data_IF_366082675021
#
_entry.id   IF_366082675021
#
_cell.length_a   1.000
_cell.length_b   1.000
_cell.length_c   1.000
_cell.angle_alpha   90.00
_cell.angle_beta   90.00
_cell.angle_gamma   90.00
#
_symmetry.space_group_name_H-M   'P 1'
#
loop_
_entity.id
_entity.type
_entity.pdbx_description
1 polymer ?
#
# COMPACT_ATOMS: atom_id res chain seq x y z
N UNK A 1 8.52 3.46 4.63
CA UNK A 1 9.05 2.14 4.85
C UNK A 1 7.61 1.17 5.34
N UNK A 2 6.63 1.26 6.10
CA UNK A 2 5.40 0.15 5.86
C UNK A 2 5.07 -0.36 5.12
N UNK A 3 4.82 0.13 3.83
CA UNK A 3 4.42 -0.42 2.51
C UNK A 3 5.39 -1.30 2.00
N UNK A 4 6.58 -0.98 2.33
CA UNK A 4 7.95 -1.48 1.33
C UNK A 4 8.28 -2.97 2.13
N UNK A 5 8.05 -2.59 3.71
CA UNK A 5 8.16 -3.89 3.74
C UNK A 5 7.27 -5.08 3.98
N UNK A 6 6.34 -4.90 4.28
CA UNK A 6 5.05 -5.32 3.87
C UNK A 6 4.75 -6.32 2.69
N UNK A 7 4.79 -5.36 1.48
CA UNK A 7 5.59 -5.87 0.30
C UNK A 7 6.68 -6.95 0.53
N UNK A 8 7.56 -6.81 1.05
CA UNK A 8 8.40 -7.45 0.66
C UNK A 8 8.40 -8.85 1.60
N UNK A 9 7.38 -9.03 2.84
CA UNK A 9 7.09 -9.91 2.97
C UNK A 9 5.99 -10.99 3.08
N UNK A 10 5.44 -10.23 1.71
CA UNK A 10 3.82 -11.20 1.36
C UNK A 10 4.63 -11.54 -0.45
N UNK A 11 5.75 -10.85 -0.84
CA UNK A 11 6.38 -11.29 -2.01
C UNK A 11 6.70 -12.37 -2.75
N UNK A 12 6.64 -13.32 -2.29
CA UNK A 12 6.99 -14.97 -2.21
C UNK A 12 5.71 -15.59 -1.84
N UNK A 13 4.87 -14.95 -1.37
CA UNK A 13 3.84 -15.55 -1.17
C UNK A 13 2.39 -15.35 -2.43
N UNK A 14 2.45 -13.97 -2.86
CA UNK A 14 1.55 -14.18 -4.08
C UNK A 14 1.06 -15.03 -4.75
N UNK A 15 2.02 -16.45 -5.69
CA UNK A 15 1.34 -17.06 -6.06
C UNK A 15 1.74 -18.70 -5.76
N UNK A 16 2.31 -18.67 -3.93
CA UNK A 16 2.69 -19.62 -3.32
C UNK A 16 1.85 -19.21 -2.22
N UNK A 17 0.36 -19.05 -1.83
CA UNK A 17 -0.10 -18.44 -0.95
C UNK A 17 -0.11 -19.17 0.28
N UNK A 18 0.29 -18.95 1.54
CA UNK A 18 0.28 -19.46 3.00
C UNK A 18 -1.15 -18.99 3.94
N UNK A 19 -1.48 -19.54 4.34
CA UNK A 19 -2.74 -19.87 5.58
C UNK A 19 -1.76 -19.60 7.03
N UNK A 20 -0.95 -19.81 7.26
CA UNK A 20 0.05 -19.94 8.23
C UNK A 20 0.23 -18.66 8.75
N UNK A 21 -0.16 -18.05 10.42
CA UNK A 21 0.30 -16.92 10.75
C UNK A 21 1.73 -16.36 10.96
N UNK A 22 2.37 -17.86 11.44
CA UNK A 22 3.95 -17.81 11.53
C UNK A 22 4.65 -18.33 10.08
N UNK A 23 4.65 -17.50 9.04
CA UNK A 23 4.82 -18.37 7.81
C UNK A 23 6.62 -17.31 8.25
N UNK A 24 7.54 -18.27 7.31
CA UNK A 24 9.02 -17.43 7.40
C UNK A 24 8.89 -16.52 6.15
N UNK A 25 9.75 -15.60 6.44
CA UNK A 25 9.56 -14.49 5.24
C UNK A 25 11.21 -15.58 3.95
N UNK A 26 10.55 -15.66 3.40
CA UNK A 26 11.88 -16.43 2.65
C UNK A 26 13.50 -15.48 2.48
N UNK A 27 14.60 -15.77 1.67
CA UNK A 27 15.51 -15.20 1.83
C UNK A 27 15.51 -14.59 0.75
N UNK A 28 14.79 -15.35 -0.51
CA UNK A 28 14.67 -14.64 -2.04
C UNK A 28 13.36 -13.98 -2.01
N UNK A 29 12.86 -13.49 -1.00
CA UNK A 29 11.78 -12.35 -0.84
C UNK A 29 12.32 -11.39 -1.78
N UNK A 30 11.55 -10.15 -2.41
CA UNK A 30 11.96 -9.32 -3.07
C UNK A 30 10.29 -7.93 -2.98
N UNK A 31 11.22 -6.53 -3.50
CA UNK A 31 10.22 -6.33 -3.68
C UNK A 31 9.28 -6.58 -4.80
N UNK A 32 8.04 -5.74 -5.17
CA UNK A 32 7.28 -6.09 -6.30
C UNK A 32 7.05 -4.77 -7.07
N UNK A 33 6.39 -4.57 -7.85
CA UNK A 33 5.48 -3.27 -8.48
C UNK A 33 5.25 -2.37 -7.16
N UNK A 34 4.46 -3.10 -6.12
CA UNK A 34 4.18 -2.36 -5.11
C UNK A 34 4.77 -1.25 -4.41
N UNK A 35 6.39 -1.49 -4.05
CA UNK A 35 7.37 -0.68 -3.67
C UNK A 35 7.74 0.37 -4.59
N UNK A 36 7.96 -0.68 -5.86
CA UNK A 36 8.25 0.48 -6.95
C UNK A 36 7.60 1.55 -7.45
N UNK A 37 5.95 1.20 -7.67
CA UNK A 37 4.99 2.28 -7.31
C UNK A 37 4.79 3.00 -6.62
N UNK A 38 4.95 2.98 -5.35
CA UNK A 38 5.10 3.59 -3.98
C UNK A 38 5.78 4.47 -3.97
N UNK A 39 7.11 4.40 -4.45
CA UNK A 39 8.48 5.04 -4.60
C UNK A 39 8.36 6.03 -5.57
N UNK A 40 7.56 5.65 -6.76
CA UNK A 40 7.27 6.18 -7.64
C UNK A 40 6.12 7.82 -6.93
N UNK A 41 5.27 7.59 -6.54
CA UNK A 41 4.09 7.96 -6.08
C UNK A 41 5.00 9.40 -4.87
N UNK A 42 6.16 8.95 -4.24
CA UNK A 42 6.81 9.46 -3.14
C UNK A 42 8.01 10.32 -3.82
N UNK A 43 8.24 10.08 -5.23
CA UNK A 43 8.79 11.18 -6.05
C UNK A 43 8.13 12.14 -6.84
N UNK A 44 6.83 11.56 -7.22
CA UNK A 44 6.25 12.81 -7.78
C UNK A 44 6.08 13.88 -6.58
N UNK A 45 5.22 13.85 -5.53
CA UNK A 45 5.00 14.47 -4.41
C UNK A 45 6.45 15.66 -3.99
N UNK A 46 7.66 15.09 -4.10
CA UNK A 46 8.81 15.41 -3.75
C UNK A 46 9.17 16.53 -4.64
N UNK A 47 9.25 15.79 -6.10
CA UNK A 47 9.83 16.51 -7.02
C UNK A 47 8.87 17.55 -7.37
N UNK A 48 7.22 17.56 -7.08
CA UNK A 48 6.31 18.13 -7.80
C UNK A 48 5.79 18.24 -9.18
N UNK A 49 5.88 16.68 -9.54
CA UNK A 49 5.49 16.22 -10.87
C UNK A 49 4.24 15.54 -10.97
N UNK A 50 3.63 15.36 -12.54
CA UNK A 50 2.48 14.47 -12.27
C UNK A 50 2.44 13.10 -11.98
N UNK A 51 2.03 12.49 -11.34
CA UNK A 51 1.68 10.96 -10.56
C UNK A 51 2.08 10.14 -12.34
N UNK A 52 1.23 10.40 -13.35
CA UNK A 52 1.03 9.98 -14.63
C UNK A 52 3.04 9.80 -15.12
N UNK A 53 3.49 10.37 -14.71
CA UNK A 53 4.93 11.03 -15.31
C UNK A 53 5.91 10.36 -14.57
N UNK A 54 5.72 10.44 -13.72
CA UNK A 54 6.43 10.00 -12.46
C UNK A 54 6.22 7.99 -12.27
N UNK A 55 5.02 7.91 -12.25
CA UNK A 55 4.58 6.26 -12.21
C UNK A 55 5.41 5.72 -13.70
N UNK A 56 5.07 6.21 -14.98
CA UNK A 56 6.09 5.95 -16.37
C UNK A 56 7.45 5.63 -16.21
N UNK A 57 7.73 7.05 -15.67
CA UNK A 57 9.81 6.84 -15.14
C UNK A 57 9.65 5.79 -14.68
N UNK A 58 9.26 5.30 -13.48
CA UNK A 58 9.58 4.37 -12.55
C UNK A 58 9.64 3.25 -12.96
N UNK A 59 7.98 2.93 -13.73
CA UNK A 59 8.03 1.39 -14.23
C UNK A 59 9.01 1.62 -15.03
N UNK A 60 9.08 2.51 -15.97
CA UNK A 60 10.54 2.11 -17.25
C UNK A 60 11.54 1.91 -16.58
N UNK A 61 12.43 2.50 -15.46
CA UNK A 61 13.80 2.50 -14.93
C UNK A 61 13.46 0.64 -14.23
N UNK A 62 12.52 -0.01 -13.75
CA UNK A 62 12.45 -0.67 -13.05
C UNK A 62 11.47 -2.18 -13.73
N UNK A 63 11.64 -2.76 -14.87
CA UNK A 63 10.69 -3.04 -16.05
C UNK A 63 10.38 -4.42 -15.76
N UNK A 64 11.18 -5.42 -15.04
CA UNK A 64 11.04 -6.66 -14.54
C UNK A 64 10.89 -6.79 -13.36
N UNK A 65 10.34 -6.25 -12.26
CA UNK A 65 9.54 -6.34 -10.66
C UNK A 65 9.61 -7.81 -10.29
N UNK A 66 9.54 -8.39 -9.12
CA UNK A 66 9.40 -9.40 -8.39
C UNK A 66 7.65 -9.80 -9.25
N UNK A 67 7.04 -10.71 -9.98
CA UNK A 67 5.49 -10.62 -9.46
C UNK A 67 5.41 -10.13 -11.24
N UNK A 68 6.08 -9.49 -12.02
CA UNK A 68 5.78 -8.46 -12.94
C UNK A 68 4.68 -7.20 -12.57
N UNK A 69 4.24 -6.58 -13.46
CA UNK A 69 3.32 -5.18 -13.28
C UNK A 69 1.67 -6.16 -14.14
N UNK A 70 0.88 -5.92 -13.72
CA UNK A 70 -0.33 -6.00 -14.50
C UNK A 70 -0.55 -6.00 -15.69
N UNK A 71 -0.96 -6.83 -16.20
CA UNK A 71 -1.41 -6.88 -17.92
C UNK A 71 -2.13 -4.92 -17.85
N UNK A 72 -3.06 -4.89 -17.94
CA UNK A 72 -3.19 -3.61 -18.31
C UNK A 72 -2.35 -2.35 -18.13
N UNK A 73 -1.75 -1.85 -16.53
CA UNK A 73 -0.86 -1.37 -16.48
C UNK A 73 0.53 -1.68 -17.55
N UNK A 74 0.93 -2.83 -18.23
CA UNK A 74 2.19 -2.83 -18.85
C UNK A 74 1.52 -2.45 -20.28
N UNK A 75 0.13 -2.81 -20.50
CA UNK A 75 0.08 -1.97 -22.08
C UNK A 75 -0.44 -0.63 -22.13
N UNK A 76 -0.37 0.03 -20.75
CA UNK A 76 -0.52 1.60 -20.53
C UNK A 76 0.75 2.14 -20.33
N UNK A 77 1.51 1.53 -20.08
CA UNK A 77 3.53 1.66 -20.14
C UNK A 77 3.63 2.12 -21.27
N UNK A 78 3.47 0.56 -22.15
CA UNK A 78 3.74 0.84 -23.49
C UNK A 78 3.84 1.98 -24.09
N UNK A 79 2.07 2.69 -24.19
CA UNK A 79 1.90 3.56 -25.23
C UNK A 79 1.79 4.34 -24.29
N UNK A 80 2.59 5.69 -24.44
CA UNK A 80 2.32 6.89 -23.89
C UNK A 80 0.86 7.60 -23.84
N UNK A 81 0.21 7.75 -25.64
CA UNK A 81 -0.96 8.25 -25.37
C UNK A 81 -2.41 7.31 -25.10
N UNK A 82 -1.91 6.69 -24.20
CA UNK A 82 -2.97 5.67 -23.94
C UNK A 82 -3.97 6.47 -22.65
N UNK A 83 -5.05 6.41 -22.53
CA UNK A 83 -5.72 7.23 -21.62
C UNK A 83 -5.86 6.33 -20.22
N UNK A 84 -6.26 6.62 -19.11
CA UNK A 84 -6.78 5.72 -18.17
C UNK A 84 -7.69 4.85 -18.67
N UNK A 85 -7.19 3.86 -17.70
CA UNK A 85 -8.11 2.29 -18.97
C UNK A 85 -9.20 1.62 -17.93
N UNK A 86 -9.74 2.84 -16.79
CA UNK A 86 -10.98 2.27 -16.22
C UNK A 86 -10.43 0.96 -14.93
N UNK A 87 -9.79 1.03 -14.57
CA UNK A 87 -9.26 -0.35 -13.87
C UNK A 87 -10.05 -0.13 -12.50
N UNK A 88 -10.50 -1.18 -11.79
CA UNK A 88 -10.68 -1.28 -10.17
C UNK A 88 -9.74 -2.10 -9.31
N UNK A 89 -8.72 -2.35 -10.18
CA UNK A 89 -8.04 -3.41 -9.19
C UNK A 89 -6.96 -2.43 -8.59
N UNK A 90 -6.19 -2.99 -7.38
CA UNK A 90 -5.94 -2.73 -6.02
C UNK A 90 -4.52 -1.62 -6.29
N UNK A 91 -3.91 -1.90 -8.00
CA UNK A 91 -2.71 -1.19 -7.96
C UNK A 91 -2.64 0.86 -7.62
N UNK A 92 -3.97 0.79 -7.26
CA UNK A 92 -4.02 2.44 -6.95
C UNK A 92 -4.31 2.24 -5.35
N UNK A 93 -4.37 1.33 -4.59
CA UNK A 93 -4.72 1.50 -3.43
C UNK A 93 -3.18 0.64 -2.84
N UNK A 94 -2.35 0.58 -3.26
CA UNK A 94 -1.15 -0.44 -3.06
C UNK A 94 0.01 0.78 -2.94
N UNK A 95 -0.23 1.53 -3.80
CA UNK A 95 0.79 2.69 -4.25
C UNK A 95 0.67 4.21 -3.56
N UNK A 96 -0.72 4.41 -2.72
CA UNK A 96 -1.02 5.58 -2.63
C UNK A 96 -0.23 6.08 -1.07
N UNK A 97 0.52 5.27 -0.12
CA UNK A 97 0.69 5.35 0.97
C UNK A 97 1.42 6.80 1.56
N UNK A 98 2.45 7.20 0.51
CA UNK A 98 2.93 8.25 0.10
C UNK A 98 1.63 9.93 0.01
N UNK A 99 0.98 9.47 -0.22
CA UNK A 99 0.03 10.57 0.12
C UNK A 99 -1.10 10.83 1.18
N UNK A 100 -1.01 9.54 1.89
CA UNK A 100 -1.65 9.94 3.33
C UNK A 100 -0.45 10.19 4.01
N UNK A 101 0.78 10.20 3.85
CA UNK A 101 2.08 11.05 4.70
C UNK A 101 1.53 12.34 4.66
N UNK A 102 1.43 12.79 3.13
CA UNK A 102 2.10 14.19 2.55
C UNK A 102 1.30 15.41 2.92
N UNK A 103 -0.47 15.80 3.00
CA UNK A 103 -1.00 16.59 2.87
C UNK A 103 -1.89 16.71 4.67
N UNK A 104 -1.61 17.99 5.12
CA UNK A 104 -1.85 18.51 6.23
C UNK A 104 -3.65 18.21 6.44
N UNK A 105 -4.42 17.84 5.48
CA UNK A 105 -5.95 18.23 6.26
C UNK A 105 -6.23 16.67 5.24
N UNK A 106 -7.17 16.44 5.92
CA UNK A 106 -7.97 15.04 5.59
C UNK A 106 -8.53 14.92 3.57
N UNK A 107 -9.04 16.49 3.35
CA UNK A 107 -9.54 16.26 2.44
C UNK A 107 -8.78 17.00 0.90
N UNK A 108 -7.75 17.69 1.52
CA UNK A 108 -6.24 17.07 0.08
C UNK A 108 -5.81 16.23 0.42
N UNK A 109 -5.72 15.05 1.47
CA UNK A 109 -5.20 13.85 0.85
C UNK A 109 -6.23 12.86 0.24
N UNK A 110 -7.79 13.30 0.31
CA UNK A 110 -8.72 12.37 -0.36
C UNK A 110 -8.69 13.17 -1.33
N UNK A 111 -8.31 14.07 -2.06
CA UNK A 111 -8.34 14.48 -3.31
C UNK A 111 -7.30 14.28 -3.91
N UNK A 112 -5.67 14.38 -3.23
CA UNK A 112 -4.68 13.68 -4.08
C UNK A 112 -4.49 12.57 -4.00
N UNK A 113 -5.50 11.67 -3.07
CA UNK A 113 -5.35 10.08 -3.35
C UNK A 113 -6.32 9.87 -4.86
N UNK A 114 -7.10 10.62 -5.06
CA UNK A 114 -8.00 10.74 -6.35
C UNK A 114 -7.17 10.79 -7.28
N UNK A 115 -6.25 11.78 -7.43
CA UNK A 115 -5.66 12.30 -8.76
C UNK A 115 -4.59 11.17 -8.49
N UNK A 116 -3.85 10.67 -7.50
CA UNK A 116 -2.89 9.27 -8.17
C UNK A 116 -3.55 8.13 -8.47
N UNK A 117 -5.01 7.87 -8.51
CA UNK A 117 -5.49 6.92 -8.80
C UNK A 117 -6.13 6.75 -10.46
N UNK A 118 -6.31 7.88 -10.56
CA UNK A 118 -7.17 8.64 -11.71
C UNK A 118 -6.18 8.22 -13.09
N UNK A 119 -5.17 8.65 -13.18
CA UNK A 119 -3.93 8.14 -14.39
C UNK A 119 -4.06 7.18 -14.84
N UNK A 120 -4.93 5.86 -14.04
CA UNK A 120 -4.83 4.48 -14.84
C UNK A 120 -5.97 3.62 -14.41
N UNK A 121 -6.60 3.67 -12.91
CA UNK A 121 -7.80 3.32 -11.93
C UNK A 121 -8.57 4.25 -11.78
N UNK A 122 -9.12 5.15 -13.25
CA UNK A 122 -10.34 6.11 -12.88
C UNK A 122 -12.50 5.55 -13.09
N UNK A 123 -11.38 3.65 -12.50
CA UNK A 123 -13.38 3.61 -12.20
C UNK A 123 -13.73 3.78 -10.84
N UNK A 124 -14.67 3.86 -10.40
CA UNK A 124 -15.14 4.71 -9.08
C UNK A 124 -14.75 4.07 -7.92
N UNK A 125 -14.78 2.45 -8.05
CA UNK A 125 -13.96 0.91 -6.78
C UNK A 125 -12.54 1.67 -7.00
N UNK A 126 -11.52 1.41 -7.81
CA UNK A 126 -10.17 1.91 -8.33
C UNK A 126 -10.14 2.88 -7.59
N UNK A 127 -10.99 4.64 -7.46
CA UNK A 127 -10.47 5.68 -6.56
C UNK A 127 -11.02 5.28 -5.40
N UNK A 128 -12.30 4.62 -5.42
CA UNK A 128 -12.44 4.41 -3.39
C UNK A 128 -11.59 4.29 -2.77
N UNK A 129 -10.84 2.76 -3.40
CA UNK A 129 -9.99 1.60 -3.19
C UNK A 129 -8.82 2.81 -2.29
N UNK A 130 -8.18 3.74 -3.58
CA UNK A 130 -6.91 4.70 -3.21
C UNK A 130 -7.11 5.67 -1.72
N UNK A 131 -8.51 6.38 -2.04
CA UNK A 131 -8.93 6.97 -1.17
C UNK A 131 -9.30 6.29 0.18
N UNK A 132 -9.70 5.14 0.27
CA UNK A 132 -9.97 4.35 1.78
C UNK A 132 -8.42 4.52 2.17
N UNK A 133 -7.74 4.29 2.20
CA UNK A 133 -5.73 3.70 2.01
C UNK A 133 -5.25 5.10 2.75
N UNK A 134 -5.22 5.68 1.59
CA UNK A 134 -5.05 7.07 2.10
C UNK A 134 -5.61 7.60 3.40
N UNK A 135 -6.82 7.38 3.40
CA UNK A 135 -7.43 8.48 4.57
C UNK A 135 -7.41 7.28 5.79
N UNK A 136 -7.14 6.07 5.67
CA UNK A 136 -6.30 4.88 6.71
C UNK A 136 -4.89 5.84 7.43
N UNK A 137 -4.39 6.21 6.40
CA UNK A 137 -2.95 6.65 6.90
C UNK A 137 -3.02 7.88 7.46
N UNK A 138 -3.70 8.69 6.46
CA UNK A 138 -3.84 10.16 7.34
C UNK A 138 -4.57 10.51 8.81
N UNK A 139 -5.80 9.32 9.10
CA UNK A 139 -6.07 9.22 10.48
C UNK A 139 -5.68 8.46 11.44
N UNK A 140 -4.33 7.43 10.94
CA UNK A 140 -3.88 6.94 12.23
C UNK A 140 -2.42 7.70 12.21
N UNK A 141 -1.94 8.41 11.36
CA UNK A 141 -0.72 9.37 11.82
C UNK A 141 -1.29 10.11 12.85
N UNK A 142 -2.46 10.81 12.73
CA UNK A 142 -3.19 12.10 13.34
C UNK A 142 -3.66 11.51 14.53
N UNK A 143 -3.39 10.41 15.05
CA UNK A 143 -3.61 9.69 16.34
C UNK A 143 -5.23 9.43 16.72
N UNK A 144 -6.50 9.29 15.42
CA UNK A 144 -7.30 8.56 15.34
C UNK A 144 -7.40 7.09 15.94
N UNK A 145 -8.27 6.87 16.63
CA UNK A 145 -8.44 5.20 17.25
C UNK A 145 -8.73 4.62 16.07
N UNK A 146 -8.57 3.23 16.55
CA UNK A 146 -9.05 2.07 15.00
C UNK A 146 -10.59 2.13 15.06
N UNK A 147 -11.34 2.44 15.65
CA UNK A 147 -12.84 2.66 16.67
C UNK A 147 -13.08 3.44 15.09
N UNK A 148 -12.46 4.94 15.37
CA UNK A 148 -13.02 6.00 14.36
C UNK A 148 -12.69 5.80 12.93
N UNK A 149 -11.81 4.92 13.05
CA UNK A 149 -10.93 4.71 11.41
C UNK A 149 -12.10 3.81 10.98
N UNK A 150 -12.53 2.50 11.88
CA UNK A 150 -13.66 1.88 10.52
C UNK A 150 -14.88 2.48 10.54
N UNK A 151 -15.13 3.28 11.97
CA UNK A 151 -15.97 3.58 11.43
C UNK A 151 -16.31 4.55 10.00
N UNK A 152 -15.23 5.84 10.28
CA UNK A 152 -14.91 6.41 8.99
C UNK A 152 -15.17 5.68 7.51
N UNK A 153 -14.43 4.64 7.60
CA UNK A 153 -14.25 3.31 6.21
C UNK A 153 -16.11 3.17 5.89
N UNK A 154 -16.50 2.31 6.91
CA UNK A 154 -17.76 2.25 6.66
C UNK A 154 -18.67 3.48 5.83
N UNK A 155 -18.37 4.24 6.65
CA UNK A 155 -19.25 5.50 6.62
C UNK A 155 -19.76 5.79 5.05
N UNK A 156 -18.11 6.61 4.62
CA UNK A 156 -17.81 7.50 3.40
C UNK A 156 -17.64 6.13 2.36
N UNK A 157 -16.81 5.28 2.48
CA UNK A 157 -16.50 3.95 1.60
C UNK A 157 -17.52 3.06 1.52
N UNK A 158 -18.27 2.63 2.05
CA UNK A 158 -19.23 1.23 2.54
C UNK A 158 -18.41 0.44 2.23
N UNK A 159 -16.97 -0.04 2.87
CA UNK A 159 -16.69 -1.12 2.69
C UNK A 159 -17.25 -1.70 4.40
N UNK A 160 -17.59 -3.00 3.83
CA UNK A 160 -17.92 -4.28 5.66
C UNK A 160 -16.90 -4.73 5.64
N UNK A 161 -16.41 -3.74 7.51
CA UNK A 161 -15.18 -4.11 8.40
C UNK A 161 -16.21 -5.33 9.40
N UNK A 162 -17.10 -6.05 9.12
CA UNK A 162 -18.06 -6.96 10.32
C UNK A 162 -17.79 -8.41 9.69
N UNK A 163 -16.28 -8.83 9.39
CA UNK A 163 -16.20 -9.89 9.16
C UNK A 163 -14.98 -10.53 9.90
N UNK A 164 -15.04 -11.76 10.44
CA UNK A 164 -14.39 -12.44 10.31
C UNK A 164 -13.06 -12.84 10.05
N UNK A 165 -11.50 -11.99 10.61
CA UNK A 165 -10.40 -13.12 9.41
C UNK A 165 -10.44 -14.27 9.68
N UNK A 166 -10.22 -14.70 11.03
CA UNK A 166 -10.16 -16.03 10.99
C UNK A 166 -11.10 -17.41 9.93
N UNK A 167 -12.53 -16.60 9.87
CA UNK A 167 -12.91 -17.16 9.27
C UNK A 167 -12.95 -17.05 7.94
N UNK A 168 -12.87 -15.80 7.18
CA UNK A 168 -12.78 -15.67 5.93
C UNK A 168 -11.37 -16.10 5.26
N UNK A 169 -10.28 -16.41 6.36
CA UNK A 169 -9.18 -16.75 5.98
C UNK A 169 -9.01 -18.21 4.88
N UNK A 170 -10.10 -19.20 5.87
CA UNK A 170 -10.22 -20.44 5.42
C UNK A 170 -10.52 -20.38 3.84
N UNK A 171 -11.82 -19.39 3.04
CA UNK A 171 -11.82 -19.75 1.75
C UNK A 171 -11.78 -18.08 1.24
N UNK A 172 -10.41 -17.32 1.46
CA UNK A 172 -10.02 -16.00 0.77
C UNK A 172 -9.16 -16.60 -0.21
N UNK A 173 -9.38 -16.20 -1.07
CA UNK A 173 -8.57 -16.44 -2.59
C UNK A 173 -7.54 -15.45 -3.38
N UNK A 174 -7.11 -15.86 -4.62
CA UNK A 174 -6.60 -14.36 -4.69
C UNK A 174 -7.42 -13.47 -5.77
N UNK A 175 -7.54 -12.37 -5.62
CA UNK A 175 -8.59 -11.11 -5.62
C UNK A 175 -7.68 -9.82 -5.93
N UNK A 176 -7.18 -8.95 -7.22
CA UNK A 176 -6.94 -7.71 -7.58
C UNK A 176 -7.69 -7.07 -7.47
N UNK A 177 -9.02 -6.94 -7.15
CA UNK A 177 -9.72 -5.82 -7.38
C UNK A 177 -9.68 -5.07 -5.99
N UNK A 178 -9.77 -3.84 -5.69
CA UNK A 178 -10.15 -2.74 -4.74
C UNK A 178 -11.04 -3.31 -3.37
N UNK A 179 -11.90 -3.98 -4.04
CA UNK A 179 -13.31 -4.18 -3.01
C UNK A 179 -13.08 -5.81 -2.60
N UNK A 180 -12.29 -6.88 -3.10
CA UNK A 180 -11.18 -7.84 -2.48
C UNK A 180 -10.13 -7.84 -1.86
N UNK A 181 -9.42 -6.39 -1.70
CA UNK A 181 -8.72 -6.40 -1.30
C UNK A 181 -8.23 -5.61 -0.10
N UNK A 182 -9.27 -4.52 -0.05
CA UNK A 182 -9.07 -2.91 0.53
C UNK A 182 -9.51 -2.88 2.12
N UNK A 183 -10.62 -3.93 2.34
CA UNK A 183 -11.13 -3.89 3.22
C UNK A 183 -10.45 -5.22 4.19
N UNK A 184 -10.10 -6.37 3.54
CA UNK A 184 -9.49 -7.13 4.11
C UNK A 184 -8.25 -6.43 4.81
N UNK A 185 -7.51 -5.58 3.76
CA UNK A 185 -6.14 -4.83 4.29
C UNK A 185 -6.29 -4.08 5.40
N UNK A 186 -7.32 -3.23 5.83
CA UNK A 186 -7.72 -2.25 6.77
C UNK A 186 -8.31 -3.36 7.48
N UNK A 187 -9.06 -4.25 7.55
CA UNK A 187 -9.50 -5.43 8.90
C UNK A 187 -8.16 -6.06 9.50
N UNK A 188 -7.16 -6.20 9.24
CA UNK A 188 -6.02 -7.27 9.11
C UNK A 188 -5.32 -5.74 10.41
N UNK A 189 -5.18 -4.50 9.33
CA UNK A 189 -4.59 -3.73 10.80
C UNK A 189 -5.45 -3.44 11.63
N UNK A 190 -6.66 -3.43 11.34
CA UNK A 190 -7.67 -3.41 12.66
C UNK A 190 -7.77 -3.78 13.86
N UNK A 191 -7.33 -5.08 13.85
CA UNK A 191 -7.34 -6.45 14.44
C UNK A 191 -6.02 -6.81 15.15
N UNK A 192 -4.90 -6.32 14.40
CA UNK A 192 -3.26 -6.38 14.59
C UNK A 192 -3.09 -6.07 15.68
N UNK A 193 -1.60 -6.56 16.62
CA UNK A 193 -1.29 -6.26 17.87
C UNK A 193 0.00 -5.55 17.76
N UNK A 194 0.58 -5.64 16.79
CA UNK A 194 2.16 -5.06 16.45
C UNK A 194 1.92 -4.59 14.77
N UNK A 195 2.98 -4.20 14.44
CA UNK A 195 3.37 -3.96 12.73
C UNK A 195 3.40 -4.99 12.39
N UNK A 196 4.23 -6.24 12.62
CA UNK A 196 4.77 -7.53 11.92
C UNK A 196 3.20 -8.01 11.88
N UNK A 197 2.67 -8.33 13.08
CA UNK A 197 1.34 -9.60 13.55
C UNK A 197 0.28 -8.49 12.28
N UNK A 198 0.33 -7.50 11.88
CA UNK A 198 -0.81 -6.94 10.83
C UNK A 198 -0.47 -7.54 9.67
N UNK A 199 1.20 -6.69 9.52
CA UNK A 199 1.46 -7.63 7.79
C UNK A 199 1.32 -9.76 7.73
N UNK A 200 1.58 -9.86 9.09
CA UNK A 200 0.80 -11.33 8.83
C UNK A 200 -0.41 -12.29 9.08
N UNK A 201 -1.24 -11.49 9.39
CA UNK A 201 -2.30 -11.64 9.14
C UNK A 201 -3.18 -10.85 7.82
N UNK A 202 -2.80 -10.16 7.39
CA UNK A 202 -2.74 -9.87 6.06
C UNK A 202 -2.32 -11.24 4.88
N UNK A 203 -0.84 -11.13 5.13
CA UNK A 203 -0.40 -12.65 3.88
C UNK A 203 -0.92 -13.34 4.29
N UNK A 204 -0.85 -14.16 5.97
CA UNK A 204 -1.53 -15.30 5.83
C UNK A 204 -3.07 -15.24 5.73
N UNK A 205 -4.02 -14.50 4.80
CA UNK A 205 -5.01 -14.33 3.55
C UNK A 205 -5.03 -15.36 2.50
N UNK A 206 -3.32 -15.32 2.26
CA UNK A 206 -3.29 -16.19 1.02
C UNK A 206 -3.72 -16.10 -0.34
N UNK A 207 -4.47 -14.62 -0.36
CA UNK A 207 -4.62 -13.75 -1.72
C UNK A 207 -3.37 -13.32 -2.41
N UNK A 208 -3.70 -12.04 -2.71
CA UNK A 208 -2.66 -10.62 -3.67
C UNK A 208 -1.85 -10.55 -2.07
N UNK A 209 -1.03 -11.21 -1.87
CA UNK A 209 -0.46 -11.31 -0.44
C UNK A 209 0.90 -10.01 -0.55
N UNK A 210 1.51 -9.75 -1.35
CA UNK A 210 2.75 -8.54 -1.35
C UNK A 210 1.61 -7.04 -1.32
N UNK A 211 0.38 -7.28 -2.21
CA UNK A 211 -0.60 -6.29 -2.03
C UNK A 211 -1.12 -6.09 -0.80
N UNK A 212 -1.98 -7.51 -0.52
CA UNK A 212 -2.34 -7.17 0.99
C UNK A 212 -1.49 -6.98 2.37
N UNK A 213 -0.13 -7.11 1.79
CA UNK A 213 0.93 -6.79 3.12
C UNK A 213 1.29 -5.44 3.03
N UNK A 214 1.29 -4.67 1.52
CA UNK A 214 2.11 -3.46 1.58
C UNK A 214 0.64 -2.28 2.12
N UNK A 215 -0.43 -2.49 1.74
CA UNK A 215 -1.95 -1.63 2.50
C UNK A 215 -1.18 -1.90 3.73
N UNK A 216 -1.65 -2.91 4.45
CA UNK A 216 -2.10 -3.25 5.93
C UNK A 216 -0.57 -2.52 6.25
N UNK A 217 0.54 -2.75 6.38
CA UNK A 217 2.25 -2.18 6.40
C UNK A 217 2.05 -0.78 6.69
N UNK A 218 1.41 -0.20 5.26
CA UNK A 218 1.05 0.82 5.08
C UNK A 218 0.73 2.11 6.30
N UNK A 219 -0.80 1.36 6.28
CA UNK A 219 -1.32 2.10 7.65
C UNK A 219 -0.86 1.37 9.26
N UNK A 220 -0.82 0.27 9.60
CA UNK A 220 0.43 -0.36 10.82
C UNK A 220 1.64 1.03 11.27
N UNK A 221 2.18 1.23 9.85
CA UNK A 221 3.21 2.26 10.27
C UNK A 221 2.87 3.51 10.83
N UNK A 222 1.47 3.76 9.77
CA UNK A 222 1.16 5.31 10.35
C UNK A 222 0.61 5.59 12.05
N UNK A 223 0.33 4.36 12.57
CA UNK A 223 -0.62 4.08 13.81
C UNK A 223 0.20 4.87 14.70
N UNK A 224 0.28 6.15 15.17
CA UNK A 224 0.95 6.90 16.49
C UNK A 224 0.78 6.26 18.02
N UNK A 225 -0.90 5.61 18.14
CA UNK A 225 -1.18 5.62 18.77
C UNK A 225 -0.80 4.49 19.58
N UNK A 226 0.06 3.18 18.69
CA UNK A 226 0.96 1.92 19.39
C UNK A 226 1.67 2.32 19.02
N UNK A 227 2.61 3.26 18.90
CA UNK A 227 4.05 3.20 18.67
C UNK A 227 4.52 1.59 17.90
N UNK A 228 3.31 1.05 17.30
CA UNK A 228 3.81 0.04 15.65
C UNK A 228 5.11 0.42 14.77
N UNK A 229 6.31 -0.47 14.77
CA UNK A 229 7.65 0.22 14.60
C UNK A 229 7.98 -0.98 13.65
N UNK A 230 8.44 -1.55 12.66
CA UNK A 230 8.49 -2.35 11.71
C UNK A 230 10.20 -2.52 12.55
N UNK A 231 10.13 -4.05 12.50
CA UNK A 231 11.54 -5.25 13.27
C UNK A 231 12.50 -4.87 12.88
N UNK A 232 13.60 -4.43 13.55
CA UNK A 232 14.65 -3.73 12.66
C UNK A 232 15.71 -5.09 11.48
N UNK A 233 15.20 -6.07 12.16
CA UNK A 233 15.66 -6.98 11.09
C UNK A 233 15.14 -7.51 9.90
N UNK A 234 13.72 -7.10 9.92
CA UNK A 234 12.73 -7.33 8.15
C UNK A 234 12.93 -5.62 7.70
N UNK A 235 12.87 -4.55 8.66
CA UNK A 235 13.31 -3.45 7.56
C UNK A 235 14.75 -3.12 7.32
N UNK A 236 15.89 -3.65 7.98
CA UNK A 236 17.04 -3.86 6.89
C UNK A 236 16.86 -4.61 5.91
N UNK A 237 16.17 -6.01 5.82
CA UNK A 237 16.25 -7.18 4.59
C UNK A 237 15.60 -6.31 3.51
N UNK A 238 14.16 -5.30 3.94
CA UNK A 238 13.57 -4.93 3.03
C UNK A 238 14.16 -3.60 1.91
N UNK A 239 15.03 -2.81 2.99
CA UNK A 239 15.70 -1.61 2.59
C UNK A 239 16.92 -2.26 1.47
N UNK A 240 17.68 -3.77 2.36
CA UNK A 240 18.70 -4.10 1.51
C UNK A 240 18.16 -4.43 0.18
N UNK A 241 16.97 -4.73 -0.29
CA UNK A 241 15.99 -4.49 -1.64
C UNK A 241 16.32 -4.09 -2.57
N UNK A 242 15.81 -2.54 -1.77
CA UNK A 242 16.16 -0.99 -2.91
C UNK A 242 17.34 -0.60 -3.16
N UNK A 243 17.25 -0.29 -4.26
CA UNK A 243 18.49 0.41 -5.17
C UNK A 243 19.20 1.33 -4.27
N UNK A 244 20.13 2.22 -4.51
CA UNK A 244 20.94 3.60 -3.96
C UNK A 244 19.55 4.60 -4.12
N UNK A 245 19.41 4.44 -5.49
CA UNK A 245 18.06 5.68 -5.48
C UNK A 245 16.85 5.27 -5.01
N UNK A 246 15.97 4.03 -4.89
CA UNK A 246 15.37 3.93 -4.05
C UNK A 246 15.72 4.37 -2.86
N UNK A 247 16.10 3.55 -2.26
CA UNK A 247 17.02 4.12 -0.61
C UNK A 247 16.81 6.06 -0.59
N UNK A 248 17.11 6.74 -1.79
CA UNK A 248 17.47 8.09 -1.99
C UNK A 248 16.10 8.32 -1.64
N UNK A 249 14.61 8.05 -2.56
CA UNK A 249 13.81 8.68 -2.37
C UNK A 249 13.08 8.57 -0.65
N UNK A 250 12.95 7.49 -0.82
CA UNK A 250 12.54 7.10 1.18
C UNK A 250 13.06 7.75 1.89
N UNK A 251 14.55 8.02 2.24
CA UNK A 251 15.11 8.66 2.72
C UNK A 251 14.78 10.22 2.89
N UNK A 252 14.50 10.84 1.69
CA UNK A 252 14.13 12.04 1.63
C UNK A 252 12.76 12.35 1.68
N UNK A 253 11.76 11.60 1.40
CA UNK A 253 10.61 11.70 1.47
C UNK A 253 10.43 11.32 3.69
N UNK A 254 10.93 10.59 3.90
CA UNK A 254 11.25 10.44 5.31
C UNK A 254 11.53 12.07 6.12
N UNK A 255 12.93 12.49 5.76
CA UNK A 255 13.42 13.68 6.29
C UNK A 255 12.39 15.26 6.08
N UNK A 256 11.51 14.34 5.17
CA UNK A 256 9.85 15.83 4.36
C UNK A 256 9.17 15.70 5.69
N UNK A 257 8.65 14.44 5.83
CA UNK A 257 7.52 13.84 7.03
C UNK A 257 7.71 14.60 7.95
N UNK A 258 9.11 14.11 8.58
CA UNK A 258 9.40 14.20 9.82
C UNK A 258 9.78 15.77 10.56
N UNK A 259 10.01 16.49 8.92
CA UNK A 259 10.05 18.16 9.40
C UNK A 259 8.53 18.57 10.05
N UNK A 260 8.14 18.30 8.91
CA UNK A 260 6.11 18.38 8.73
C UNK A 260 5.59 18.05 10.17
N UNK A 261 5.78 17.15 10.89
CA UNK A 261 5.45 16.64 11.94
C UNK A 261 5.96 17.48 13.35
N UNK A 262 7.33 18.33 13.30
CA UNK A 262 7.24 19.12 14.11
C UNK A 262 7.24 20.45 14.28
N UNK A 263 5.94 20.81 13.50
CA UNK A 263 5.42 22.16 13.13
C UNK A 263 4.05 21.97 13.91
#
# INVERSE_FOLDING_TARGET
MGAIAGDYMGSTYEFSPTKALNFEVPWNSDITDDSILTIAVANALLAGIPYKQALRSWARKFPNPMGGYGSSFSRWLADPQLAPYNSYGNGSAMRVSAVGWWFGTLEQTLQEARHSAECTHNHEEGIKGACAVAACIYMARTGRSRAEIAKYVEAHFGYNLHFSLDALRFTYGFDETCMGTVPVAIKCYLESTSWENAVRLAVSMGGDADTLGAITGAIAYADTSTRYYIPPRLEQRARARLTWQQQGIVRAFDKVIWKRQQI
#
